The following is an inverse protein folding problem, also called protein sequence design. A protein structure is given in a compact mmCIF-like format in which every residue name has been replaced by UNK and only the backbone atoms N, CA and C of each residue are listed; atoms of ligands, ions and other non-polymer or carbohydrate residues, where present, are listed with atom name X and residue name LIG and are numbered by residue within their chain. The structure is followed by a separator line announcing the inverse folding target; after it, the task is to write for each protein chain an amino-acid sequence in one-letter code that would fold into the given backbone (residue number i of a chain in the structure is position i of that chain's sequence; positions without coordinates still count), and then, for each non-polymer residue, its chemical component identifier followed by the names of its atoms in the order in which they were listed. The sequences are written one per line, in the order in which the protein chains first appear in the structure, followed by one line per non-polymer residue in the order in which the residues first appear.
data_IF_446905924982
#
_entry.id   IF_446905924982
#
_cell.length_a   1.000
_cell.length_b   1.000
_cell.length_c   1.000
_cell.angle_alpha   90.00
_cell.angle_beta   90.00
_cell.angle_gamma   90.00
#
_symmetry.space_group_name_H-M   'P 1'
#
loop_
_entity.id
_entity.type
_entity.pdbx_description
1 polymer ?
#
# COMPACT_ATOMS: atom_id res chain seq x y z
N UNK A 1 2.11 -30.39 17.40
CA UNK A 1 3.38 -30.24 17.48
C UNK A 1 3.39 -29.42 16.31
N UNK A 2 3.36 -28.27 16.47
CA UNK A 2 3.73 -26.67 15.52
C UNK A 2 5.25 -26.90 15.31
N UNK A 3 5.62 -27.58 14.25
CA UNK A 3 6.95 -27.29 13.63
C UNK A 3 7.95 -26.12 13.33
N UNK A 4 9.19 -26.35 13.96
CA UNK A 4 10.09 -25.01 13.99
C UNK A 4 9.77 -24.27 12.70
N UNK A 5 9.41 -25.12 11.78
CA UNK A 5 9.71 -24.42 10.10
C UNK A 5 8.43 -23.86 9.71
N UNK A 6 7.23 -23.86 10.56
CA UNK A 6 6.01 -23.27 10.29
C UNK A 6 6.01 -21.85 10.41
N UNK A 7 6.74 -21.86 12.05
CA UNK A 7 6.56 -20.76 12.43
C UNK A 7 8.10 -20.06 11.83
N UNK A 8 8.75 -20.51 11.39
CA UNK A 8 10.01 -19.62 10.74
C UNK A 8 9.40 -18.87 8.81
N UNK A 9 8.29 -19.99 8.35
CA UNK A 9 7.83 -19.46 7.13
C UNK A 9 6.72 -18.45 7.62
N UNK A 10 5.87 -18.31 8.63
CA UNK A 10 4.75 -17.29 9.01
C UNK A 10 5.94 -16.44 9.25
N UNK A 11 7.15 -16.11 10.11
CA UNK A 11 7.92 -14.58 10.66
C UNK A 11 8.65 -14.38 9.07
N UNK A 12 9.00 -14.91 7.85
CA UNK A 12 9.29 -14.58 6.62
C UNK A 12 8.45 -14.25 6.01
N UNK A 13 7.14 -14.40 5.63
CA UNK A 13 5.96 -14.07 5.11
C UNK A 13 5.24 -12.61 5.85
N UNK A 14 5.64 -12.30 7.35
CA UNK A 14 5.09 -11.07 8.10
C UNK A 14 6.37 -10.29 7.63
N UNK A 15 7.83 -10.30 7.23
CA UNK A 15 8.67 -9.60 7.21
C UNK A 15 8.73 -9.22 5.50
N UNK A 16 8.40 -10.06 4.72
CA UNK A 16 8.71 -9.82 3.26
C UNK A 16 7.17 -8.43 2.99
N UNK A 17 6.11 -8.70 4.06
CA UNK A 17 5.42 -7.75 4.03
C UNK A 17 5.61 -6.23 4.74
N UNK A 18 6.24 -6.36 5.77
CA UNK A 18 6.85 -5.13 6.14
C UNK A 18 7.83 -4.54 5.25
N UNK A 19 8.80 -5.27 4.24
CA UNK A 19 9.36 -4.45 3.71
C UNK A 19 8.66 -3.80 2.02
N UNK A 20 7.88 -5.04 1.54
CA UNK A 20 7.07 -4.52 0.44
C UNK A 20 6.40 -3.00 0.99
N UNK A 21 6.05 -2.97 2.39
CA UNK A 21 5.51 -1.83 2.50
C UNK A 21 6.26 -0.72 2.63
N UNK A 22 7.48 -0.63 2.94
CA UNK A 22 8.45 0.37 3.35
C UNK A 22 9.11 0.78 2.02
N UNK A 23 9.04 -0.05 1.09
CA UNK A 23 9.20 0.04 -0.64
C UNK A 23 8.36 0.87 -1.34
N UNK A 24 6.93 1.02 -0.68
CA UNK A 24 5.79 1.53 -1.39
C UNK A 24 5.84 2.63 -1.08
N UNK A 25 6.37 3.64 -0.20
CA UNK A 25 6.60 4.76 0.20
C UNK A 25 7.98 5.67 -0.26
N UNK A 26 9.03 5.13 -0.72
CA UNK A 26 10.10 5.18 -1.46
C UNK A 26 9.46 5.90 -2.40
N UNK A 27 9.98 7.46 -3.03
CA UNK A 27 9.51 7.90 -4.67
C UNK A 27 10.47 7.85 -5.69
N UNK A 28 10.38 6.75 -5.68
CA UNK A 28 10.93 5.85 -7.29
C UNK A 28 10.65 4.51 -7.50
N UNK A 29 10.63 4.50 -9.25
CA UNK A 29 9.37 3.54 -9.49
C UNK A 29 10.06 2.18 -8.98
N UNK A 30 11.40 1.70 -9.35
CA UNK A 30 12.28 0.83 -9.13
C UNK A 30 11.63 0.15 -7.88
N UNK A 31 12.23 0.29 -6.72
CA UNK A 31 11.22 0.31 -5.40
C UNK A 31 9.99 -0.06 -5.28
N UNK A 32 9.04 0.55 -6.09
CA UNK A 32 7.83 0.42 -5.79
C UNK A 32 7.01 -1.14 -6.57
N UNK A 33 7.87 -1.31 -7.62
CA UNK A 33 7.42 -2.27 -8.62
C UNK A 33 8.13 -3.42 -7.75
N UNK A 34 9.24 -3.27 -7.00
CA UNK A 34 9.46 -4.67 -6.60
C UNK A 34 8.71 -4.90 -4.86
N UNK A 35 8.09 -3.35 -4.69
CA UNK A 35 7.33 -3.67 -3.44
C UNK A 35 5.69 -4.27 -3.92
N UNK A 36 5.36 -3.80 -4.74
CA UNK A 36 3.74 -4.38 -5.72
C UNK A 36 4.59 -5.92 -5.77
N UNK A 37 5.84 -6.36 -6.54
CA UNK A 37 6.16 -7.59 -7.27
C UNK A 37 5.81 -8.80 -5.18
N UNK A 38 6.44 -8.20 -4.39
CA UNK A 38 7.20 -8.81 -2.92
C UNK A 38 5.37 -9.08 -2.35
N UNK A 39 4.42 -8.21 -2.81
CA UNK A 39 3.15 -7.94 -1.89
C UNK A 39 2.25 -8.94 -2.83
N UNK A 40 2.64 -9.24 -4.20
CA UNK A 40 1.49 -10.29 -5.05
C UNK A 40 2.44 -11.80 -4.09
N UNK A 41 3.69 -12.11 -4.12
CA UNK A 41 4.83 -13.25 -4.08
C UNK A 41 3.99 -13.37 -2.45
N UNK A 42 3.92 -12.78 -1.53
CA UNK A 42 3.35 -12.87 -0.62
C UNK A 42 2.10 -13.48 -0.74
N UNK A 43 1.22 -12.53 -0.94
CA UNK A 43 -0.02 -13.03 -1.28
C UNK A 43 -0.25 -14.57 -2.25
N UNK A 44 0.54 -14.73 -2.70
CA UNK A 44 0.66 -16.13 -3.55
C UNK A 44 1.02 -16.97 -2.57
N UNK A 45 2.03 -16.96 -1.81
CA UNK A 45 2.57 -17.67 -0.66
C UNK A 45 1.77 -17.73 -0.03
N UNK A 46 1.05 -16.87 0.78
CA UNK A 46 0.18 -17.54 1.51
C UNK A 46 -1.39 -18.20 1.42
N UNK A 47 -1.63 -17.68 0.03
CA UNK A 47 -2.91 -18.56 -0.60
C UNK A 47 -2.28 -20.51 -0.22
N UNK A 48 -0.86 -20.67 -1.13
CA UNK A 48 -0.57 -21.91 -0.75
C UNK A 48 0.17 -22.72 0.22
N UNK A 49 0.47 -21.70 1.34
CA UNK A 49 1.07 -22.73 2.37
C UNK A 49 -0.88 -22.71 3.30
N UNK A 50 -2.22 -21.73 3.29
CA UNK A 50 -2.76 -22.19 3.41
C UNK A 50 -3.94 -23.11 3.41
N UNK A 51 -3.50 -23.54 1.66
CA UNK A 51 -3.85 -24.48 1.16
C UNK A 51 -3.28 -26.29 2.08
N UNK A 52 -2.43 -25.95 2.42
CA UNK A 52 -1.34 -27.18 2.96
C UNK A 52 -1.75 -27.40 4.65
N UNK A 53 -2.35 -26.52 5.32
CA UNK A 53 -2.45 -27.25 6.29
C UNK A 53 -4.21 -26.84 6.60
N UNK A 54 -4.03 -27.63 8.07
CA UNK A 54 -5.68 -28.32 8.46
C UNK A 54 -6.44 -26.49 9.38
N UNK A 55 -7.36 -26.70 9.00
CA UNK A 55 -8.19 -25.34 9.69
C UNK A 55 -8.29 -24.65 10.85
N UNK A 56 -7.81 -25.48 11.38
CA UNK A 56 -7.20 -26.16 13.30
C UNK A 56 -5.84 -25.44 13.34
N UNK A 57 -4.78 -25.38 12.20
CA UNK A 57 -3.39 -25.75 12.04
C UNK A 57 -2.89 -24.06 12.49
N UNK A 58 -1.90 -23.86 13.04
CA UNK A 58 -1.06 -22.62 13.15
C UNK A 58 -0.99 -21.59 12.04
N UNK A 59 -0.18 -22.66 10.61
CA UNK A 59 -0.31 -22.07 9.40
C UNK A 59 -1.66 -21.58 8.97
N UNK A 60 -2.89 -22.24 8.48
CA UNK A 60 -3.75 -21.97 8.12
C UNK A 60 -4.33 -20.41 8.82
N UNK A 61 -3.98 -20.35 10.65
CA UNK A 61 -4.71 -19.32 11.19
C UNK A 61 -4.16 -18.43 10.37
N UNK A 62 -3.04 -17.85 10.80
CA UNK A 62 -2.11 -16.73 10.29
C UNK A 62 -2.30 -16.66 8.64
N UNK A 63 -1.99 -17.49 7.70
CA UNK A 63 -2.37 -17.33 6.26
C UNK A 63 -3.73 -16.78 6.12
N UNK A 64 -4.69 -17.39 6.59
CA UNK A 64 -5.70 -16.90 6.48
C UNK A 64 -6.04 -14.99 6.94
N UNK A 65 -5.54 -15.24 8.45
CA UNK A 65 -5.34 -13.40 8.52
C UNK A 65 -3.89 -12.87 7.85
N UNK A 66 -3.29 -12.63 7.16
CA UNK A 66 -2.57 -12.39 6.34
C UNK A 66 -3.25 -12.15 4.76
N UNK A 67 -3.98 -12.93 4.40
CA UNK A 67 -4.41 -12.52 2.93
C UNK A 67 -5.60 -11.47 3.69
N UNK A 68 -6.35 -12.19 4.98
CA UNK A 68 -7.36 -10.94 4.84
C UNK A 68 -7.10 -9.03 5.17
N UNK A 69 -5.53 -9.37 5.82
CA UNK A 69 -4.95 -7.96 6.15
C UNK A 69 -4.28 -7.18 4.63
N UNK A 70 -3.88 -8.27 3.79
CA UNK A 70 -3.41 -7.56 2.36
C UNK A 70 -5.25 -7.10 1.31
N UNK A 71 -5.67 -7.83 1.87
CA UNK A 71 -7.22 -7.61 1.03
C UNK A 71 -7.57 -6.32 1.25
N UNK A 72 -8.11 -6.42 2.62
CA UNK A 72 -8.88 -5.23 3.56
C UNK A 72 -7.91 -4.02 3.75
N UNK A 73 -6.77 -4.10 4.16
CA UNK A 73 -5.63 -2.96 4.05
C UNK A 73 -5.20 -2.20 2.31
N UNK A 74 -5.26 -3.02 1.55
CA UNK A 74 -5.02 -2.57 -0.30
C UNK A 74 -6.59 -1.95 -0.57
N UNK A 75 -7.34 -2.50 -0.29
CA UNK A 75 -9.12 -1.76 -0.70
C UNK A 75 -9.05 -0.68 0.07
N UNK A 76 -8.66 -0.89 1.62
CA UNK A 76 -8.63 1.10 2.15
C UNK A 76 -7.73 2.12 1.19
N UNK A 77 -6.33 1.56 0.92
CA UNK A 77 -5.64 2.95 0.63
C UNK A 77 -6.13 2.81 -0.89
N UNK A 78 -6.57 1.65 -1.56
CA UNK A 78 -6.78 2.27 -3.10
C UNK A 78 -8.43 3.06 -3.31
N UNK A 79 -9.48 3.15 -1.66
CA UNK A 79 -10.11 4.08 -1.94
C UNK A 79 -9.99 4.96 -1.28
N UNK A 80 -8.84 5.46 -0.60
CA UNK A 80 -7.98 6.49 0.05
C UNK A 80 -7.29 7.51 -1.23
N UNK A 81 -6.82 6.58 -2.22
CA UNK A 81 -6.35 7.16 -3.60
C UNK A 81 -6.92 7.40 -4.19
N UNK A 82 -7.91 6.99 -4.67
CA UNK A 82 -9.14 7.59 -5.21
C UNK A 82 -9.70 8.91 -4.86
N UNK A 83 -9.95 9.26 -3.39
CA UNK A 83 -10.46 9.90 -2.82
C UNK A 83 -9.73 11.22 -2.85
N UNK A 84 -8.52 10.90 -2.74
CA UNK A 84 -7.18 11.89 -2.50
C UNK A 84 -7.14 12.70 -4.03
N UNK A 85 -7.73 11.95 -5.11
CA UNK A 85 -7.41 12.44 -6.35
C UNK A 85 -8.85 12.77 -6.95
N UNK A 86 -9.67 12.87 -6.77
CA UNK A 86 -10.94 13.55 -6.44
C UNK A 86 -10.89 14.71 -5.84
N UNK A 87 -10.63 14.66 -4.55
CA UNK A 87 -9.97 16.09 -3.41
C UNK A 87 -9.33 16.90 -4.78
N UNK A 88 -8.27 16.52 -5.06
CA UNK A 88 -6.84 17.53 -5.67
C UNK A 88 -7.70 17.74 -7.09
N UNK A 89 -8.18 16.95 -7.68
CA UNK A 89 -9.35 17.18 -8.57
C UNK A 89 -10.39 18.65 -8.47
N UNK A 90 -11.21 18.47 -7.70
CA UNK A 90 -11.81 19.49 -7.29
C UNK A 90 -11.27 20.68 -6.43
N UNK A 91 -10.47 20.66 -5.80
CA UNK A 91 -10.13 22.20 -5.20
C UNK A 91 -8.61 22.45 -5.10
N UNK A 92 -7.86 21.57 -6.28
CA UNK A 92 -6.37 21.88 -6.91
C UNK A 92 -6.57 23.26 -7.19
N UNK A 93 -5.17 24.04 -7.47
CA UNK A 93 -5.13 25.29 -8.32
C UNK A 93 -4.11 24.45 -9.57
N UNK A 94 -5.44 24.61 -10.74
CA UNK A 94 -4.91 24.10 -11.78
C UNK A 94 -4.36 25.29 -13.00
N UNK A 95 -4.09 26.40 -12.75
CA UNK A 95 -3.40 27.65 -13.49
C UNK A 95 -2.35 27.21 -14.33
N UNK A 96 -1.47 26.34 -13.64
CA UNK A 96 -0.43 25.82 -14.47
C UNK A 96 -0.52 24.91 -15.21
N UNK A 97 -1.54 24.21 -15.31
CA UNK A 97 -1.74 23.21 -16.46
C UNK A 97 -2.80 24.03 -17.33
N UNK A 98 -3.55 25.16 -16.99
CA UNK A 98 -4.14 25.65 -18.13
C UNK A 98 -3.39 26.86 -18.54
N UNK A 99 -2.32 27.68 -18.17
CA UNK A 99 -1.59 28.42 -19.03
C UNK A 99 -0.87 27.51 -20.06
N UNK A 100 -0.57 26.09 -19.47
CA UNK A 100 0.45 25.28 -20.73
C UNK A 100 -0.20 25.05 -21.73
N UNK A 101 -1.94 24.79 -21.12
CA UNK A 101 -2.80 24.56 -22.66
C UNK A 101 -3.02 25.63 -23.37
N UNK A 102 -2.68 26.91 -22.80
CA UNK A 102 -3.07 28.08 -23.49
C UNK A 102 -1.70 28.08 -24.81
N UNK A 103 -0.58 27.85 -24.01
CA UNK A 103 0.45 27.91 -24.80
C UNK A 103 -0.09 27.31 -25.66
N UNK A 104 0.08 26.03 -25.90
CA UNK A 104 0.34 24.90 -26.81
C UNK A 104 -0.65 25.31 -27.55
N UNK A 105 -1.63 25.85 -27.65
CA UNK A 105 -3.34 26.51 -28.37
C UNK A 105 -2.77 27.37 -29.25
N UNK A 106 -2.05 28.21 -28.91
CA UNK A 106 -1.25 29.58 -29.38
C UNK A 106 -0.50 29.46 -30.27
N UNK A 107 0.52 28.02 -30.47
CA UNK A 107 0.99 27.21 -31.12
C UNK A 107 2.69 27.05 -30.59
N UNK A 108 2.84 27.32 -29.27
CA UNK A 108 4.01 27.08 -28.51
C UNK A 108 4.42 25.00 -28.66
N UNK A 109 5.65 24.90 -29.25
CA UNK A 109 6.12 23.87 -28.76
C UNK A 109 6.93 23.93 -28.22
N UNK A 110 6.08 22.22 -27.37
CA UNK A 110 6.86 22.01 -25.74
C UNK A 110 7.69 21.29 -25.42
N UNK A 111 8.78 21.43 -25.04
CA UNK A 111 9.67 20.31 -24.29
C UNK A 111 9.47 19.41 -23.70
N UNK A 112 10.56 18.51 -23.23
CA UNK A 112 10.27 17.35 -22.08
C UNK A 112 10.91 18.14 -20.80
N UNK A 113 11.54 19.54 -20.90
CA UNK A 113 11.79 20.33 -19.93
C UNK A 113 10.42 21.47 -19.17
N UNK A 114 9.87 21.75 -20.19
CA UNK A 114 8.96 22.49 -20.08
C UNK A 114 8.09 22.20 -19.20
N UNK A 115 7.39 20.73 -20.03
CA UNK A 115 6.51 20.03 -19.21
C UNK A 115 6.81 19.11 -17.79
N UNK A 116 8.18 19.09 -17.59
CA UNK A 116 8.72 19.11 -15.95
C UNK A 116 8.68 20.15 -14.71
N UNK A 117 8.75 21.46 -15.46
CA UNK A 117 8.66 22.59 -14.77
C UNK A 117 7.33 22.98 -14.44
N UNK A 118 6.63 22.95 -15.81
CA UNK A 118 5.00 22.91 -15.01
C UNK A 118 4.46 21.95 -14.09
N UNK A 119 4.87 20.90 -14.39
CA UNK A 119 4.43 19.25 -13.26
C UNK A 119 4.55 19.70 -11.93
N UNK A 120 5.96 20.27 -11.76
CA UNK A 120 6.96 20.86 -10.83
C UNK A 120 5.87 21.89 -9.88
N UNK A 121 5.99 23.01 -10.67
CA UNK A 121 5.14 24.48 -10.52
C UNK A 121 3.31 24.04 -10.06
N UNK A 122 2.91 22.97 -10.59
CA UNK A 122 1.60 22.43 -9.99
C UNK A 122 1.57 21.58 -8.68
N UNK A 123 2.87 20.59 -8.44
CA UNK A 123 2.89 20.35 -7.11
C UNK A 123 3.27 20.90 -5.94
N UNK A 124 4.05 22.37 -6.26
CA UNK A 124 4.55 22.95 -5.56
C UNK A 124 3.09 23.58 -4.87
N UNK A 125 2.90 24.35 -5.72
CA UNK A 125 1.28 25.32 -5.39
C UNK A 125 0.39 24.81 -4.38
N UNK A 126 0.20 22.88 -5.08
CA UNK A 126 -0.74 22.07 -4.15
C UNK A 126 -0.32 21.09 -3.31
N UNK A 127 0.75 21.61 -2.82
CA UNK A 127 2.07 20.38 -1.97
C UNK A 127 0.86 20.09 -0.71
N UNK A 128 0.46 21.51 -0.39
CA UNK A 128 0.03 21.34 1.27
C UNK A 128 -1.74 20.52 0.96
N UNK A 129 -2.06 21.01 0.15
CA UNK A 129 -3.42 20.16 -0.45
C UNK A 129 -2.90 18.75 -0.75
N UNK A 130 -2.23 18.07 -1.57
CA UNK A 130 -1.84 17.15 -1.53
C UNK A 130 -1.28 16.37 -0.38
N UNK A 131 -0.83 16.42 0.64
CA UNK A 131 -0.42 16.25 1.89
C UNK A 131 -1.48 16.07 2.80
N UNK A 132 -2.32 17.10 3.14
CA UNK A 132 -3.77 16.88 3.91
C UNK A 132 -4.08 16.18 3.06
N UNK A 133 -4.91 16.05 2.05
CA UNK A 133 -5.37 15.07 1.33
C UNK A 133 -5.04 13.73 1.61
N UNK A 134 -3.78 13.33 1.26
CA UNK A 134 -3.12 12.30 1.27
C UNK A 134 -3.27 11.24 2.81
N UNK A 135 -3.08 12.26 3.76
CA UNK A 135 -3.37 12.18 5.10
C UNK A 135 -4.37 11.63 5.61
N UNK A 136 -5.19 12.33 5.25
CA UNK A 136 -6.94 12.35 5.77
C UNK A 136 -7.55 11.25 5.42
N UNK A 137 -7.13 11.00 3.52
CA UNK A 137 -7.94 9.73 3.42
C UNK A 137 -7.09 8.01 2.86
N UNK A 138 -5.77 8.34 3.18
CA UNK A 138 -4.95 7.36 2.85
C UNK A 138 -4.61 6.81 4.29
N UNK A 139 -4.32 8.00 5.37
CA UNK A 139 -3.45 7.45 6.70
C UNK A 139 -4.28 6.64 7.15
N UNK A 140 -5.36 6.86 7.61
CA UNK A 140 -6.31 5.44 8.03
C UNK A 140 -7.04 3.99 7.69
N UNK A 141 -6.30 3.57 6.08
CA UNK A 141 -6.18 2.65 5.95
C UNK A 141 -4.76 1.87 5.80
N UNK A 142 -3.51 3.04 6.28
CA UNK A 142 -2.47 2.83 6.47
C UNK A 142 -2.05 2.34 8.31
N UNK A 143 -2.78 3.17 8.76
CA UNK A 143 -2.50 2.72 10.63
C UNK A 143 -3.37 1.03 10.21
N UNK A 144 -4.51 1.19 10.16
CA UNK A 144 -5.13 -0.12 9.89
C UNK A 144 -4.28 -1.44 9.68
N UNK A 145 -3.71 -1.03 8.07
CA UNK A 145 -2.65 -2.14 7.80
C UNK A 145 -1.37 -2.65 8.61
N UNK A 146 -0.56 -1.39 8.81
CA UNK A 146 0.31 -1.40 10.13
C UNK A 146 -0.22 -1.76 11.78
N UNK A 147 -1.23 -2.06 12.04
CA UNK A 147 -1.52 -2.21 13.16
C UNK A 147 -1.71 -3.72 13.36
N UNK A 148 -2.57 -4.42 11.98
CA UNK A 148 -3.06 -5.47 11.77
C UNK A 148 -1.41 -6.55 11.42
N UNK A 149 -0.31 -5.99 10.50
CA UNK A 149 0.71 -6.70 10.36
C UNK A 149 1.29 -6.82 11.58
N UNK A 150 1.78 -5.55 12.63
CA UNK A 150 2.46 -5.93 14.07
C UNK A 150 1.61 -6.70 14.78
N UNK A 151 0.48 -6.55 15.18
CA UNK A 151 -0.40 -7.70 15.49
C UNK A 151 -0.17 -9.32 15.29
N UNK A 152 -0.54 -9.45 14.16
CA UNK A 152 0.12 -10.71 13.76
C UNK A 152 1.45 -11.22 13.61
N UNK A 153 2.55 -10.24 13.21
CA UNK A 153 3.82 -10.59 13.75
C UNK A 153 4.36 -10.69 14.58
N UNK A 154 3.92 -10.14 15.92
CA UNK A 154 3.99 -10.30 17.68
C UNK A 154 3.29 -12.06 17.75
N UNK A 155 2.47 -12.07 17.39
CA UNK A 155 1.45 -13.73 17.64
C UNK A 155 2.28 -14.47 17.35
N UNK A 156 3.05 -14.39 16.02
CA UNK A 156 3.68 -15.27 15.05
C UNK A 156 4.73 -15.80 15.81
N UNK A 157 5.58 -14.36 16.39
CA UNK A 157 7.18 -15.14 16.76
C UNK A 157 6.92 -15.81 18.36
N UNK A 158 5.35 -15.53 19.18
CA UNK A 158 5.63 -16.13 20.26
C UNK A 158 4.51 -17.19 19.72
N UNK A 159 4.19 -17.65 18.87
CA UNK A 159 3.72 -18.76 18.24
C UNK A 159 2.38 -18.96 18.93
N UNK A 160 1.54 -17.64 19.29
CA UNK A 160 -0.01 -17.79 19.39
C UNK A 160 -0.83 -17.82 17.78
N UNK A 161 -1.84 -18.62 18.33
CA UNK A 161 -2.63 -18.36 17.03
C UNK A 161 -3.64 -17.20 16.95
N UNK A 162 -4.00 -16.56 16.08
CA UNK A 162 -5.15 -15.29 16.27
C UNK A 162 -6.42 -15.70 16.43
N UNK A 163 -7.33 -15.04 17.57
CA UNK A 163 -8.19 -15.80 17.95
C UNK A 163 -9.42 -15.40 16.99
N UNK A 164 -9.56 -14.49 16.00
CA UNK A 164 -10.62 -14.21 14.90
C UNK A 164 -9.77 -14.23 13.74
N UNK A 165 -8.93 -14.86 13.00
CA UNK A 165 -8.27 -14.60 11.69
C UNK A 165 -9.43 -13.80 10.52
N UNK A 166 -10.47 -14.09 10.41
CA UNK A 166 -11.35 -13.92 9.27
C UNK A 166 -11.63 -12.34 9.35
N UNK A 167 -11.56 -11.72 11.25
CA UNK A 167 -11.40 -10.29 11.54
C UNK A 167 -11.46 -9.15 10.54
N UNK A 168 -12.28 -8.25 10.23
CA UNK A 168 -11.44 -7.08 10.02
C UNK A 168 -11.18 -6.56 11.09
N UNK A 169 -10.77 -6.51 12.15
CA UNK A 169 -10.98 -6.05 13.38
C UNK A 169 -9.60 -6.59 14.39
#
# INVERSE_FOLDING_TARGET
METKEQKNIINVLYFLLIISSVLSFVPHTIPQVLSIATLILSLCAAYFYRSRDTQDGLMYNHMTYLIGTIWYGTTFIVIGMILTVLWVYMKGDHTAIYNLTADIQNGMMMTEDDMYAVMQTYMDDNYKLLLLASTVTIGPGLAYFIYRVVRGYKRAMDGYRIANPKSWL
#
